data_IF_554945587634
#
_entry.id   IF_554945587634
#
_cell.length_a   1.000
_cell.length_b   1.000
_cell.length_c   1.000
_cell.angle_alpha   90.00
_cell.angle_beta   90.00
_cell.angle_gamma   90.00
#
_symmetry.space_group_name_H-M   'P 1'
#
loop_
_entity.id
_entity.type
_entity.pdbx_description
1 polymer ?
#
# COMPACT_ATOMS: atom_id res chain seq x y z
N UNK A 1 -18.91 -1.10 0.96
CA UNK A 1 -17.97 -0.94 1.32
C UNK A 1 -17.90 -0.49 3.17
N UNK A 2 -17.28 -0.96 3.49
CA UNK A 2 -17.05 -0.91 5.64
C UNK A 2 -16.34 0.76 5.61
N UNK A 3 -16.95 0.69 6.48
CA UNK A 3 -15.88 2.01 6.89
C UNK A 3 -14.63 2.38 6.78
N UNK A 4 -13.94 1.20 7.41
CA UNK A 4 -11.93 1.07 7.73
C UNK A 4 -11.59 1.11 6.04
N UNK A 5 -12.27 0.59 5.31
CA UNK A 5 -12.23 0.21 3.82
C UNK A 5 -12.30 1.68 3.17
N UNK A 6 -13.48 2.29 3.62
CA UNK A 6 -13.22 3.77 2.90
C UNK A 6 -12.50 4.66 3.36
N UNK A 7 -12.02 4.06 4.29
CA UNK A 7 -10.83 6.02 4.84
C UNK A 7 -9.79 5.28 4.58
N UNK A 8 -9.52 3.75 4.22
CA UNK A 8 -7.85 3.05 3.34
C UNK A 8 -7.68 3.74 2.01
N UNK A 9 -8.42 4.13 1.80
CA UNK A 9 -9.01 4.30 -0.04
C UNK A 9 -8.94 5.96 -0.14
N UNK A 10 -9.88 6.46 0.75
CA UNK A 10 -9.27 8.32 1.08
C UNK A 10 -7.79 8.26 1.42
N UNK A 11 -7.26 7.56 2.58
CA UNK A 11 -6.04 8.14 2.62
C UNK A 11 -5.14 7.59 1.63
N UNK A 12 -5.55 6.55 1.02
CA UNK A 12 -4.50 6.08 -0.47
C UNK A 12 -4.35 6.83 -1.43
N UNK A 13 -5.55 7.24 -1.76
CA UNK A 13 -6.37 8.78 -2.55
C UNK A 13 -5.48 10.12 -2.29
N UNK A 14 -5.04 10.35 -0.78
CA UNK A 14 -4.65 11.98 -0.69
C UNK A 14 -3.16 11.61 -0.53
N UNK A 15 -2.20 10.56 0.14
CA UNK A 15 -1.11 10.02 -0.20
C UNK A 15 -0.24 10.41 -1.61
N UNK A 16 -1.31 9.44 -2.09
CA UNK A 16 -1.23 9.30 -3.55
C UNK A 16 -0.90 10.92 -4.62
N UNK A 17 -2.06 11.31 -4.56
CA UNK A 17 -1.91 13.37 -4.65
C UNK A 17 -0.80 14.04 -4.46
N UNK A 18 -0.21 13.57 -3.37
CA UNK A 18 0.69 14.38 -2.44
C UNK A 18 2.03 14.31 -3.28
N UNK A 19 2.37 12.26 -3.11
CA UNK A 19 3.71 11.88 -3.72
C UNK A 19 3.07 12.44 -4.98
N UNK A 20 2.36 12.13 -6.00
CA UNK A 20 2.80 12.90 -7.87
C UNK A 20 2.68 14.24 -7.51
N UNK A 21 2.27 15.20 -7.21
CA UNK A 21 2.07 16.28 -6.95
C UNK A 21 4.00 17.30 -7.01
N UNK A 22 4.45 16.59 -6.32
CA UNK A 22 6.51 16.32 -5.76
C UNK A 22 6.76 15.44 -6.92
N UNK A 23 6.55 14.51 -7.63
CA UNK A 23 7.16 13.40 -8.51
C UNK A 23 6.44 13.36 -9.85
N UNK A 24 6.26 14.66 -10.18
CA UNK A 24 5.42 14.30 -11.47
C UNK A 24 6.55 13.35 -12.88
N UNK A 25 5.94 12.60 -13.47
CA UNK A 25 6.58 11.33 -14.18
C UNK A 25 7.01 10.67 -13.68
N UNK A 26 7.79 10.48 -12.53
CA UNK A 26 7.99 9.39 -11.68
C UNK A 26 7.32 8.17 -11.73
N UNK A 27 7.33 6.52 -11.61
CA UNK A 27 7.36 6.05 -10.96
C UNK A 27 6.70 6.07 -9.09
N UNK A 28 5.65 5.67 -8.83
CA UNK A 28 5.21 5.97 -7.29
C UNK A 28 4.33 3.82 -7.23
N UNK A 29 4.87 4.25 -5.64
CA UNK A 29 4.22 2.91 -5.14
C UNK A 29 4.78 2.65 -3.97
N UNK A 30 3.62 2.33 -3.01
CA UNK A 30 3.56 2.44 -1.66
C UNK A 30 2.29 1.65 -0.97
N UNK A 31 2.74 1.32 0.23
CA UNK A 31 1.19 0.58 0.73
C UNK A 31 0.23 1.26 2.01
N UNK A 32 -0.63 1.89 1.23
CA UNK A 32 -1.88 3.01 2.00
C UNK A 32 -1.94 1.78 3.38
N UNK A 33 -1.98 0.54 3.07
CA UNK A 33 -2.57 -0.54 4.34
C UNK A 33 -1.04 -0.29 5.36
N UNK A 34 -0.20 -0.43 4.80
CA UNK A 34 0.79 -0.48 6.01
C UNK A 34 1.00 0.59 6.40
N UNK A 35 1.02 2.01 6.06
CA UNK A 35 1.00 3.02 6.50
C UNK A 35 0.25 3.41 7.20
N UNK A 36 -1.58 3.39 6.60
CA UNK A 36 -2.80 3.55 8.06
C UNK A 36 -2.36 2.55 9.65
N UNK A 37 -1.84 1.78 9.01
CA UNK A 37 -1.57 0.53 10.27
C UNK A 37 -0.92 1.13 11.55
N UNK A 38 0.60 1.57 11.07
CA UNK A 38 1.77 2.05 11.22
C UNK A 38 1.46 3.38 12.18
N UNK A 39 0.64 4.10 11.74
CA UNK A 39 0.37 5.28 11.84
C UNK A 39 -0.89 5.12 13.05
N UNK A 40 -1.61 4.37 13.13
CA UNK A 40 -2.45 3.96 13.88
C UNK A 40 -2.04 3.36 15.30
N UNK A 41 -0.51 2.69 15.11
CA UNK A 41 0.40 2.75 16.65
C UNK A 41 0.55 3.82 17.10
N UNK A 42 1.01 4.80 16.23
CA UNK A 42 1.36 6.10 16.84
C UNK A 42 -0.15 6.75 17.68
N UNK A 43 -1.40 6.89 17.36
CA UNK A 43 -2.35 7.17 17.33
C UNK A 43 -3.04 6.62 18.59
N UNK A 44 -2.55 5.11 18.75
CA UNK A 44 -2.92 4.46 20.13
C UNK A 44 -2.59 5.31 21.28
N UNK A 45 -1.14 6.23 21.19
CA UNK A 45 -0.68 7.04 22.17
C UNK A 45 -0.90 8.32 22.31
N UNK A 46 -1.43 8.92 21.09
CA UNK A 46 -1.55 10.29 21.21
C UNK A 46 -2.73 11.01 21.53
N UNK A 47 -2.60 12.51 21.82
CA UNK A 47 -3.58 12.96 22.51
C UNK A 47 -4.09 14.28 21.86
N UNK A 48 -4.89 14.85 22.38
CA UNK A 48 -5.61 16.24 21.53
C UNK A 48 -4.97 16.67 20.60
N UNK A 49 -5.10 17.39 20.44
CA UNK A 49 -4.92 18.15 18.83
C UNK A 49 -3.90 17.10 18.07
N UNK A 50 -2.70 16.71 18.43
CA UNK A 50 -1.96 15.10 17.76
C UNK A 50 -2.97 14.36 17.37
N UNK A 51 -3.32 13.79 18.04
CA UNK A 51 -4.78 13.10 17.65
C UNK A 51 -5.20 13.17 16.94
N UNK A 52 -6.21 14.51 17.20
CA UNK A 52 -7.30 15.41 15.95
C UNK A 52 -6.87 15.09 14.94
N UNK A 53 -5.56 15.74 14.52
CA UNK A 53 -4.98 15.65 13.20
C UNK A 53 -4.41 14.56 12.70
N UNK A 54 -4.15 13.11 13.30
CA UNK A 54 -4.39 12.38 13.05
C UNK A 54 -5.17 11.53 12.48
N UNK A 55 -6.24 11.63 13.42
CA UNK A 55 -7.43 10.84 12.93
C UNK A 55 -7.97 11.74 11.75
N UNK A 56 -8.28 12.80 11.37
CA UNK A 56 -8.25 13.42 10.20
C UNK A 56 -7.59 12.99 9.23
N UNK A 57 -6.26 12.88 9.07
CA UNK A 57 -5.69 12.61 7.66
C UNK A 57 -5.63 11.31 7.37
N UNK A 58 -5.82 10.57 8.42
CA UNK A 58 -6.30 8.78 8.16
C UNK A 58 -7.32 8.87 8.06
N UNK A 59 -8.23 9.51 8.06
CA UNK A 59 -9.88 9.49 7.80
C UNK A 59 -10.10 8.38 9.35
N UNK A 60 -10.43 8.46 9.81
CA UNK A 60 -10.95 7.97 11.39
C UNK A 60 -12.16 8.68 11.68
N UNK A 61 -12.19 10.00 11.59
CA UNK A 61 -13.08 10.62 12.05
C UNK A 61 -14.91 10.46 11.93
N UNK A 62 -14.83 9.99 10.62
CA UNK A 62 -16.28 9.65 9.75
C UNK A 62 -16.38 8.01 10.60
N UNK A 63 -14.98 7.09 11.08
CA UNK A 63 -15.49 5.95 11.17
C UNK A 63 -15.75 5.91 12.58
N UNK A 64 -15.43 7.16 13.42
CA UNK A 64 -15.84 7.39 14.95
C UNK A 64 -17.09 7.22 15.22
N UNK A 65 -17.93 8.56 14.15
CA UNK A 65 -19.48 8.42 14.22
C UNK A 65 -19.97 7.72 13.84
N UNK A 66 -19.85 6.69 12.78
CA UNK A 66 -20.58 5.54 12.73
C UNK A 66 -20.98 4.43 14.10
N UNK A 67 -20.10 4.07 14.74
CA UNK A 67 -20.03 3.01 16.24
C UNK A 67 -21.26 3.63 16.70
N UNK A 68 -22.03 2.60 17.02
CA UNK A 68 -23.34 2.73 17.76
C UNK A 68 -22.19 2.33 19.26
N UNK A 69 -23.15 3.16 20.60
CA UNK A 69 -22.77 2.86 21.78
C UNK A 69 -22.53 1.41 22.48
N UNK A 70 -22.76 0.67 22.02
CA UNK A 70 -23.92 -0.25 22.98
C UNK A 70 -22.69 -1.91 22.94
N UNK A 71 -21.75 -2.03 22.45
CA UNK A 71 -20.42 -2.52 22.57
C UNK A 71 -19.72 -2.20 23.95
N UNK A 72 -20.27 -3.11 25.23
CA UNK A 72 -18.70 -3.10 26.17
C UNK A 72 -17.61 -3.91 25.34
N UNK A 73 -16.62 -2.72 25.24
CA UNK A 73 -15.55 -3.12 24.82
C UNK A 73 -14.93 -4.19 26.31
N UNK A 74 -13.85 -5.25 26.31
CA UNK A 74 -12.67 -4.83 27.75
C UNK A 74 -12.14 -4.03 27.75
N UNK A 75 -12.18 -3.33 29.06
CA UNK A 75 -12.13 -2.45 29.88
C UNK A 75 -10.10 -1.70 29.68
N UNK A 76 -9.51 -2.38 29.18
CA UNK A 76 -7.61 -2.22 28.95
C UNK A 76 -7.55 -0.78 28.14
N UNK A 77 -7.85 -1.42 26.77
CA UNK A 77 -7.48 -0.44 25.85
C UNK A 77 -8.35 0.06 24.87
N UNK A 78 -9.41 0.50 25.93
CA UNK A 78 -10.88 0.65 25.32
C UNK A 78 -10.75 2.39 25.23
N UNK A 79 -9.99 3.09 26.52
CA UNK A 79 -10.05 4.55 25.84
C UNK A 79 -9.42 4.47 24.49
N UNK A 80 -9.05 4.19 23.87
CA UNK A 80 -8.76 4.34 22.82
C UNK A 80 -9.14 4.10 21.75
N UNK A 81 -10.71 3.71 21.54
CA UNK A 81 -12.01 3.30 20.82
C UNK A 81 -11.65 2.32 19.83
N UNK A 82 -12.92 1.85 19.19
CA UNK A 82 -12.99 0.52 18.82
C UNK A 82 -12.39 0.48 18.08
N UNK A 83 -11.70 1.55 16.86
CA UNK A 83 -11.36 1.65 15.78
C UNK A 83 -9.71 0.53 15.68
N UNK A 84 -9.22 0.42 16.59
CA UNK A 84 -7.67 -0.28 16.74
C UNK A 84 -8.24 -1.79 17.17
N UNK A 85 -8.97 -1.92 17.71
CA UNK A 85 -9.76 -3.65 17.54
C UNK A 85 -9.77 -3.91 16.58
N UNK A 86 -10.87 -3.10 15.80
CA UNK A 86 -11.05 -3.85 14.02
C UNK A 86 -10.32 -3.09 12.94
N UNK A 87 -9.23 -2.43 13.46
CA UNK A 87 -7.84 -2.47 12.47
C UNK A 87 -7.03 -3.92 12.77
N UNK A 88 -7.01 -4.44 14.35
CA UNK A 88 -6.68 -5.23 14.60
C UNK A 88 -7.15 -6.61 14.28
N UNK A 89 -8.47 -6.51 14.05
CA UNK A 89 -8.84 -7.68 13.50
C UNK A 89 -8.78 -7.70 12.13
N UNK A 90 -9.13 -6.41 11.37
CA UNK A 90 -8.76 -6.39 9.90
C UNK A 90 -7.59 -6.53 9.08
N UNK A 91 -6.29 -6.27 10.09
CA UNK A 91 -4.66 -6.78 10.34
C UNK A 91 -4.55 -8.24 10.00
N UNK A 92 -5.10 -8.93 10.96
CA UNK A 92 -5.13 -10.51 10.97
C UNK A 92 -5.86 -11.12 10.13
N UNK A 93 -6.92 -10.88 9.80
CA UNK A 93 -7.42 -11.22 8.27
C UNK A 93 -6.60 -11.25 7.33
N UNK A 94 -6.10 -10.06 6.88
CA UNK A 94 -5.31 -9.70 5.87
C UNK A 94 -4.01 -10.38 5.72
N UNK A 95 -3.49 -10.54 6.87
CA UNK A 95 -1.90 -11.16 7.29
C UNK A 95 -2.19 -12.64 7.35
N UNK A 96 -3.32 -13.19 7.23
CA UNK A 96 -2.90 -14.45 7.17
C UNK A 96 -2.48 -15.22 6.33
N UNK A 97 -1.32 -16.35 6.49
CA UNK A 97 -0.45 -17.10 5.93
C UNK A 97 -1.04 -17.64 4.89
N UNK A 98 -0.57 -17.66 3.69
CA UNK A 98 -1.52 -17.96 1.84
C UNK A 98 -0.11 -18.77 1.89
N UNK A 99 -0.36 -20.20 1.56
CA UNK A 99 0.64 -20.59 0.45
C UNK A 99 1.30 -20.05 -0.72
N UNK A 100 0.19 -19.06 -1.49
CA UNK A 100 0.54 -18.64 -2.80
C UNK A 100 0.06 -17.48 -2.91
N UNK A 101 0.47 -16.61 -1.63
CA UNK A 101 1.19 -15.03 -1.65
C UNK A 101 1.60 -14.73 -0.20
N UNK A 102 3.07 -14.66 -0.75
CA UNK A 102 3.77 -13.55 0.39
C UNK A 102 3.36 -12.28 0.67
N UNK A 103 2.67 -11.68 1.69
CA UNK A 103 2.40 -10.36 2.00
C UNK A 103 3.56 -10.50 3.24
N UNK A 104 4.23 -9.65 3.48
CA UNK A 104 5.52 -9.45 4.72
C UNK A 104 5.62 -8.22 5.10
N UNK A 105 4.72 -7.66 5.95
CA UNK A 105 4.51 -6.53 6.87
C UNK A 105 5.38 -6.05 7.99
N UNK A 106 6.80 -5.50 7.83
CA UNK A 106 7.80 -5.11 8.47
C UNK A 106 7.17 -3.61 9.45
N UNK A 107 6.58 -3.40 10.22
CA UNK A 107 6.13 -2.08 11.11
C UNK A 107 7.07 -2.22 12.64
N UNK A 108 7.87 -1.25 12.80
CA UNK A 108 7.87 -1.29 13.90
C UNK A 108 8.59 -0.11 14.29
N UNK A 109 8.52 0.74 15.57
CA UNK A 109 8.24 1.30 16.37
C UNK A 109 9.98 1.65 17.06
N UNK A 110 10.75 2.58 16.85
CA UNK A 110 11.95 2.89 17.34
C UNK A 110 12.23 4.12 18.51
N UNK A 111 12.29 4.03 19.55
CA UNK A 111 12.20 4.38 20.63
C UNK A 111 13.50 5.04 21.32
N UNK A 112 13.92 6.04 22.02
CA UNK A 112 15.17 6.23 22.57
C UNK A 112 15.15 5.74 23.98
N UNK A 113 16.36 5.20 24.56
CA UNK A 113 16.17 4.07 25.83
C UNK A 113 15.54 5.36 26.99
N UNK A 114 16.13 6.56 26.81
CA UNK A 114 15.73 7.75 27.59
C UNK A 114 14.35 8.10 28.11
N UNK A 115 13.56 7.69 27.23
CA UNK A 115 12.16 7.72 27.00
C UNK A 115 11.61 6.48 27.10
N UNK A 116 11.34 6.01 28.60
CA UNK A 116 10.50 4.69 28.66
C UNK A 116 8.82 4.95 28.36
N UNK A 117 8.60 4.11 27.70
CA UNK A 117 7.31 3.77 27.24
C UNK A 117 6.08 2.77 28.52
N UNK A 118 4.94 3.62 28.65
CA UNK A 118 4.16 2.92 29.68
C UNK A 118 3.80 1.37 29.39
N UNK A 119 3.77 0.46 30.48
CA UNK A 119 3.18 -1.11 29.96
C UNK A 119 2.22 -0.91 29.23
N UNK A 120 0.97 -0.24 29.97
CA UNK A 120 -0.20 -0.60 28.80
C UNK A 120 -0.04 -0.42 27.23
N UNK A 121 1.00 0.80 27.08
CA UNK A 121 1.07 1.30 25.58
C UNK A 121 1.24 -0.34 25.13
N UNK A 122 2.52 -0.53 25.44
CA UNK A 122 3.30 -1.60 25.01
C UNK A 122 2.46 -2.93 24.93
N UNK A 123 1.97 -3.23 25.64
CA UNK A 123 0.82 -4.51 25.67
C UNK A 123 -0.34 -4.34 24.71
N UNK A 124 -0.95 -2.80 24.82
CA UNK A 124 -2.08 -2.80 23.65
C UNK A 124 -1.22 -2.29 22.26
N UNK A 125 -0.53 -2.47 22.27
CA UNK A 125 0.29 -2.23 20.92
C UNK A 125 1.12 -3.24 20.35
N UNK A 126 1.21 -4.06 21.08
CA UNK A 126 1.53 -5.96 21.06
C UNK A 126 -0.08 -6.61 20.96
N UNK A 127 -0.85 -6.69 21.33
CA UNK A 127 -2.38 -7.57 20.97
C UNK A 127 -2.85 -6.58 20.03
N UNK A 128 -2.92 -5.39 19.98
CA UNK A 128 -3.68 -4.80 18.77
C UNK A 128 -2.59 -5.02 17.40
N UNK A 129 -1.64 -5.02 17.25
CA UNK A 129 -0.88 -4.86 16.19
C UNK A 129 0.12 -5.56 16.05
N UNK A 130 0.48 -7.02 17.16
CA UNK A 130 1.61 -7.61 16.88
C UNK A 130 3.21 -7.01 16.79
N UNK A 131 3.01 -5.41 17.15
CA UNK A 131 4.22 -4.81 17.36
C UNK A 131 4.98 -4.31 18.18
N UNK A 132 6.18 -4.95 18.53
CA UNK A 132 6.77 -4.98 19.52
C UNK A 132 7.75 -3.95 19.30
N UNK A 133 7.59 -2.85 20.16
CA UNK A 133 8.84 -1.43 20.31
C UNK A 133 9.75 -1.73 20.63
N UNK A 134 10.92 -1.42 19.96
CA UNK A 134 12.52 -1.24 20.05
C UNK A 134 13.01 -0.55 20.82
N UNK A 135 13.76 -0.71 21.86
CA UNK A 135 14.35 0.97 22.29
C UNK A 135 16.05 0.49 21.81
N UNK A 136 16.41 1.94 21.53
CA UNK A 136 17.65 2.00 20.67
C UNK A 136 18.45 3.07 21.34
N UNK A 137 19.85 3.49 20.73
CA UNK A 137 20.55 4.56 21.25
C UNK A 137 20.76 5.30 19.79
N UNK A 138 19.57 6.79 19.75
CA UNK A 138 20.16 7.18 18.88
C UNK A 138 21.05 8.29 18.73
N UNK A 139 21.83 8.59 19.97
CA UNK A 139 22.72 9.76 20.27
C UNK A 139 24.33 9.06 20.50
N UNK A 140 24.38 8.39 20.98
CA UNK A 140 25.44 7.52 21.20
C UNK A 140 26.19 6.52 20.18
N UNK A 141 25.05 6.24 19.41
CA UNK A 141 25.33 4.43 18.81
C UNK A 141 24.88 4.78 17.91
N UNK A 142 24.39 5.73 16.88
CA UNK A 142 23.84 5.98 15.52
C UNK A 142 23.85 4.61 14.43
N UNK A 143 25.42 4.27 14.45
CA UNK A 143 25.88 3.66 13.59
C UNK A 143 25.18 1.84 13.74
N UNK A 144 25.02 1.47 15.12
CA UNK A 144 24.79 0.27 15.78
C UNK A 144 23.11 0.10 15.54
N UNK A 145 22.31 1.40 15.57
CA UNK A 145 21.16 1.85 15.67
C UNK A 145 20.41 1.01 13.93
N UNK A 146 21.52 2.03 13.19
CA UNK A 146 20.87 2.03 12.02
C UNK A 146 21.38 0.57 11.31
N UNK A 147 22.26 -0.41 11.48
CA UNK A 147 22.28 -1.79 11.38
C UNK A 147 21.02 -2.51 11.98
N UNK A 148 21.01 -2.15 12.89
CA UNK A 148 20.10 -2.95 13.80
C UNK A 148 19.09 -3.04 12.93
N UNK A 149 18.09 -1.62 12.62
CA UNK A 149 17.07 -1.00 11.83
C UNK A 149 16.91 -2.05 10.68
N UNK A 150 18.16 -2.03 9.92
CA UNK A 150 18.37 -2.50 8.44
C UNK A 150 18.15 -3.89 8.70
N UNK A 151 19.06 -4.81 9.41
CA UNK A 151 18.95 -6.31 9.11
C UNK A 151 17.43 -6.41 9.76
N UNK A 152 16.79 -6.01 11.13
CA UNK A 152 15.47 -6.50 11.07
C UNK A 152 14.25 -6.25 9.74
N UNK A 153 14.95 -4.89 9.07
CA UNK A 153 13.86 -5.42 7.79
C UNK A 153 13.77 -6.32 6.87
N UNK A 154 15.75 -6.61 6.28
CA UNK A 154 16.08 -7.63 6.21
C UNK A 154 15.67 -8.85 6.00
N UNK A 155 15.82 -8.91 7.30
CA UNK A 155 15.24 -10.22 8.25
C UNK A 155 13.64 -10.69 7.69
N UNK A 156 12.74 -9.59 7.86
CA UNK A 156 11.48 -9.12 7.56
C UNK A 156 10.49 -9.22 6.36
N UNK A 157 11.57 -8.97 5.97
CA UNK A 157 10.89 -8.46 4.23
C UNK A 157 12.11 -10.11 3.09
N UNK A 158 12.49 -11.16 3.71
CA UNK A 158 13.04 -12.06 3.11
C UNK A 158 13.97 -11.52 2.13
N UNK A 159 15.05 -10.43 2.79
CA UNK A 159 16.10 -10.45 2.13
C UNK A 159 15.94 -9.56 0.94
N UNK A 160 14.55 -8.67 0.89
CA UNK A 160 14.04 -8.09 -0.42
C UNK A 160 14.18 -6.53 -0.53
N UNK A 161 14.32 -5.80 1.42
CA UNK A 161 14.42 -4.67 1.36
C UNK A 161 15.51 -4.49 2.18
N UNK A 162 16.88 -3.91 1.11
CA UNK A 162 17.95 -3.50 2.24
C UNK A 162 18.18 -2.35 2.50
N UNK A 163 19.08 -2.21 3.12
CA UNK A 163 19.82 -0.64 3.20
C UNK A 163 18.74 0.36 3.26
N UNK A 164 17.61 0.28 4.20
CA UNK A 164 16.61 1.37 4.66
C UNK A 164 17.18 2.69 4.86
N UNK A 165 17.88 2.21 6.02
CA UNK A 165 19.53 3.40 6.38
C UNK A 165 20.44 3.38 5.38
N UNK A 166 20.69 4.70 4.84
CA UNK A 166 22.52 4.55 4.23
C UNK A 166 22.86 5.26 5.59
N UNK A 167 24.09 4.92 5.29
CA UNK A 167 25.50 5.37 6.36
C UNK A 167 25.42 6.97 6.98
N UNK A 168 24.91 7.70 8.00
CA UNK A 168 25.00 8.24 8.38
C UNK A 168 23.60 9.30 7.95
N UNK A 169 22.56 8.26 7.99
CA UNK A 169 21.31 8.57 7.61
C UNK A 169 20.26 8.92 8.69
N UNK A 170 21.16 8.51 10.53
CA UNK A 170 20.68 8.41 11.43
C UNK A 170 20.94 9.69 12.27
N UNK A 171 19.88 10.55 12.58
CA UNK A 171 20.01 12.01 13.00
C UNK A 171 20.46 11.44 14.38
N UNK A 172 21.61 11.73 15.58
CA UNK A 172 21.55 11.48 16.50
C UNK A 172 20.88 12.37 17.78
N UNK A 173 20.16 13.16 17.17
CA UNK A 173 18.84 14.08 17.78
C UNK A 173 17.42 13.19 18.33
N UNK A 174 17.34 12.14 17.26
CA UNK A 174 15.97 11.24 17.05
C UNK A 174 15.95 10.72 18.34
N UNK A 175 14.51 11.25 18.40
CA UNK A 175 13.77 10.58 20.06
C UNK A 175 12.86 9.00 19.78
N UNK A 176 12.33 8.96 18.64
CA UNK A 176 11.26 8.34 17.49
C UNK A 176 11.04 8.17 16.07
N UNK A 177 11.45 7.16 15.58
CA UNK A 177 11.40 6.51 14.29
C UNK A 177 10.70 5.63 13.82
N UNK A 178 9.65 5.77 13.26
CA UNK A 178 8.36 4.62 12.39
C UNK A 178 9.02 4.04 10.88
N UNK A 179 9.51 2.83 11.55
CA UNK A 179 9.77 1.72 10.26
C UNK A 179 8.72 1.18 9.91
N UNK A 180 8.33 1.71 8.31
CA UNK A 180 7.34 0.77 7.70
C UNK A 180 8.16 0.17 6.69
N UNK A 181 8.11 -1.23 6.51
CA UNK A 181 8.59 -1.88 5.15
C UNK A 181 7.92 -2.70 4.66
N UNK A 182 7.47 -3.06 3.43
CA UNK A 182 6.29 -3.72 3.03
C UNK A 182 6.77 -4.73 1.72
N UNK A 183 6.80 -6.23 2.06
CA UNK A 183 6.68 -6.96 0.43
C UNK A 183 5.94 -7.57 -0.02
N UNK A 184 5.42 -7.74 -1.40
CA UNK A 184 4.43 -8.64 -1.64
C UNK A 184 5.15 -9.42 -2.95
N UNK A 185 4.71 -10.95 -3.06
CA UNK A 185 4.93 -11.73 -4.03
C UNK A 185 3.27 -12.18 -4.32
N UNK A 186 2.93 -11.86 -5.16
CA UNK A 186 1.92 -12.88 -5.26
C UNK A 186 2.27 -13.75 -6.63
N UNK A 187 1.06 -14.89 -6.58
CA UNK A 187 0.61 -15.92 -7.55
C UNK A 187 -0.72 -15.77 -8.11
N UNK A 188 -0.41 -15.03 -9.92
CA UNK A 188 -1.87 -15.02 -10.38
C UNK A 188 -2.42 -16.07 -10.20
N UNK A 189 -3.78 -15.92 -10.65
CA UNK A 189 -4.88 -17.00 -10.61
C UNK A 189 -4.97 -17.67 -11.92
N UNK A 190 -4.45 -17.22 -12.88
CA UNK A 190 -4.08 -17.33 -14.67
C UNK A 190 -2.94 -16.59 -14.57
N UNK A 191 -1.83 -17.71 -14.79
CA UNK A 191 -0.44 -17.13 -15.33
C UNK A 191 -0.20 -16.94 -16.46
N UNK A 192 0.87 -16.25 -17.24
CA UNK A 192 0.93 -15.32 -17.82
C UNK A 192 2.59 -16.45 -18.22
N UNK A 193 2.37 -17.08 -19.72
CA UNK A 193 3.33 -18.38 -20.16
C UNK A 193 4.84 -17.40 -20.44
N UNK A 194 5.81 -17.64 -19.79
CA UNK A 194 7.14 -17.17 -20.24
C UNK A 194 7.70 -16.82 -21.70
N UNK A 195 6.79 -17.93 -22.45
CA UNK A 195 7.36 -18.15 -23.69
C UNK A 195 6.29 -17.01 -24.78
N UNK A 196 5.69 -16.29 -23.99
CA UNK A 196 4.46 -15.33 -24.93
C UNK A 196 4.95 -14.08 -24.57
N UNK A 197 6.10 -13.79 -23.82
CA UNK A 197 6.56 -12.59 -22.79
C UNK A 197 7.26 -12.26 -24.22
N UNK A 198 7.32 -11.63 -24.86
CA UNK A 198 7.82 -10.69 -25.89
C UNK A 198 8.15 -9.15 -25.57
N UNK A 199 9.55 -8.60 -25.89
CA UNK A 199 9.95 -7.29 -25.84
C UNK A 199 9.35 -6.76 -27.28
N UNK A 200 8.57 -5.32 -26.28
CA UNK A 200 7.74 -4.64 -27.16
C UNK A 200 8.11 -2.81 -26.64
N UNK A 201 7.26 -2.26 -27.50
CA UNK A 201 7.13 -0.73 -27.16
C UNK A 201 6.82 -0.74 -25.92
N UNK A 202 7.27 0.29 -25.02
CA UNK A 202 6.44 1.27 -23.43
C UNK A 202 6.38 2.64 -24.15
N UNK A 203 4.87 3.26 -24.19
CA UNK A 203 5.21 4.89 -24.89
C UNK A 203 5.43 4.89 -23.61
N UNK A 204 6.40 6.34 -22.94
CA UNK A 204 6.46 6.66 -21.63
C UNK A 204 6.13 8.49 -22.34
N UNK A 205 5.60 9.00 -21.32
CA UNK A 205 6.06 10.42 -21.14
C UNK A 205 6.31 11.28 -22.29
N UNK A 206 6.25 12.10 -22.65
CA UNK A 206 6.90 13.21 -24.13
C UNK A 206 6.85 12.33 -24.96
N UNK A 207 6.33 11.26 -25.43
CA UNK A 207 6.34 10.56 -26.82
C UNK A 207 7.96 9.84 -26.61
N UNK A 208 8.32 9.42 -25.90
CA UNK A 208 9.70 8.40 -25.29
C UNK A 208 9.35 7.04 -25.94
N UNK A 209 9.94 6.40 -25.90
CA UNK A 209 9.57 4.63 -25.46
C UNK A 209 10.99 3.78 -25.40
N UNK A 210 10.49 3.20 -24.51
CA UNK A 210 11.55 2.11 -23.96
C UNK A 210 11.31 0.68 -24.31
N UNK A 211 12.14 0.07 -24.36
CA UNK A 211 11.72 -1.77 -24.81
C UNK A 211 11.21 -2.97 -23.69
N UNK A 212 10.68 -3.12 -23.77
CA UNK A 212 10.27 -3.78 -22.24
C UNK A 212 9.58 -5.21 -22.49
N UNK A 213 10.22 -6.16 -21.31
CA UNK A 213 9.45 -7.50 -21.67
C UNK A 213 7.73 -7.47 -21.33
N UNK A 214 7.28 -7.72 -22.30
CA UNK A 214 5.43 -7.39 -22.24
C UNK A 214 5.36 -8.85 -22.57
N UNK A 215 4.70 -9.23 -21.20
CA UNK A 215 3.94 -10.44 -20.25
C UNK A 215 2.12 -10.57 -21.54
N UNK A 216 2.25 -11.40 -21.97
CA UNK A 216 0.75 -11.98 -22.82
C UNK A 216 -0.06 -13.28 -22.34
N UNK A 217 -1.03 -13.04 -22.03
CA UNK A 217 -2.07 -14.02 -22.08
C UNK A 217 -3.62 -13.77 -22.30
N UNK A 218 -4.36 -14.89 -22.60
CA UNK A 218 -5.96 -14.29 -23.54
C UNK A 218 -6.66 -15.02 -21.89
N UNK A 219 -7.62 -14.56 -21.57
CA UNK A 219 -8.45 -15.61 -20.75
C UNK A 219 -9.73 -14.44 -19.99
N UNK A 220 -10.50 -15.18 -19.16
CA UNK A 220 -11.75 -14.44 -18.49
C UNK A 220 -11.04 -13.57 -17.61
N UNK A 221 -11.66 -12.77 -17.68
CA UNK A 221 -11.13 -11.34 -16.71
C UNK A 221 -12.25 -10.19 -16.49
N UNK A 222 -12.36 -9.69 -15.86
CA UNK A 222 -13.35 -8.59 -15.43
C UNK A 222 -12.73 -7.38 -16.30
N UNK A 223 -13.39 -6.65 -16.61
CA UNK A 223 -12.93 -5.29 -17.91
C UNK A 223 -14.21 -4.01 -17.50
N UNK A 224 -13.76 -3.17 -17.35
CA UNK A 224 -14.58 -1.76 -17.81
C UNK A 224 -14.15 -1.21 -18.26
N UNK A 225 -15.19 -0.88 -18.96
CA UNK A 225 -14.39 0.46 -20.00
C UNK A 225 -15.52 1.80 -19.54
N UNK A 226 -14.91 2.84 -19.18
CA UNK A 226 -15.47 4.06 -18.74
C UNK A 226 -15.35 4.87 -19.66
N UNK A 227 -16.47 5.85 -20.05
CA UNK A 227 -16.43 6.45 -21.49
C UNK A 227 -15.62 8.27 -21.27
N UNK A 228 -15.94 8.27 -19.40
CA UNK A 228 -15.56 10.00 -18.37
C UNK A 228 -14.13 9.26 -17.88
N UNK A 229 -13.53 8.98 -17.97
CA UNK A 229 -12.16 9.99 -18.54
C UNK A 229 -11.74 9.12 -19.96
N UNK A 230 -12.35 7.81 -20.47
CA UNK A 230 -11.70 6.90 -21.62
C UNK A 230 -10.66 6.23 -20.55
N UNK A 231 -11.51 5.49 -20.25
CA UNK A 231 -10.17 4.57 -19.21
C UNK A 231 -10.56 3.02 -19.37
N UNK A 232 -9.87 2.18 -19.64
CA UNK A 232 -9.86 0.62 -19.30
C UNK A 232 -9.76 0.45 -17.60
N UNK A 233 -10.36 -0.88 -17.15
CA UNK A 233 -9.92 -1.13 -15.88
C UNK A 233 -10.20 -2.70 -15.54
N UNK A 234 -8.98 -2.88 -15.84
CA UNK A 234 -9.01 -4.45 -15.50
C UNK A 234 -8.60 -5.05 -14.37
N UNK A 235 -9.40 -6.02 -13.79
CA UNK A 235 -9.10 -6.51 -12.56
C UNK A 235 -8.20 -8.43 -12.69
N UNK A 236 -7.06 -8.81 -12.92
CA UNK A 236 -6.53 -9.67 -12.69
C UNK A 236 -6.30 -10.03 -11.20
N UNK A 237 -7.61 -11.20 -10.46
CA UNK A 237 -7.54 -12.09 -9.62
C UNK A 237 -5.76 -12.83 -9.13
N UNK A 238 -5.28 -12.52 -7.52
CA UNK A 238 -3.97 -13.86 -7.35
C UNK A 238 -4.96 -15.04 -7.27
N UNK A 239 -4.20 -16.37 -7.34
CA UNK A 239 -4.73 -17.54 -6.12
C UNK A 239 -5.69 -17.67 -5.27
N UNK A 240 -5.84 -17.74 -5.25
CA UNK A 240 -7.61 -18.15 -4.17
C UNK A 240 -8.34 -16.74 -4.03
N UNK A 241 -8.87 -15.50 -4.80
CA UNK A 241 -9.05 -15.31 -5.12
C UNK A 241 -9.32 -13.96 -3.84
N UNK A 242 -8.97 -13.88 -2.96
CA UNK A 242 -8.18 -13.40 -2.26
C UNK A 242 -7.95 -12.23 -2.19
N UNK A 243 -6.81 -11.37 -3.57
CA UNK A 243 -6.20 -10.50 -3.44
C UNK A 243 -6.50 -10.31 -5.20
N UNK A 244 -6.68 -9.33 -5.82
CA UNK A 244 -6.35 -8.70 -7.21
C UNK A 244 -5.85 -7.63 -7.79
N UNK A 245 -5.46 -7.44 -8.39
CA UNK A 245 -4.81 -6.31 -8.99
C UNK A 245 -5.41 -5.93 -10.30
N UNK A 246 -5.90 -4.51 -9.65
CA UNK A 246 -6.88 -3.65 -10.68
C UNK A 246 -5.32 -2.47 -11.22
N UNK A 247 -5.97 -2.81 -12.75
CA UNK A 247 -5.26 -1.77 -13.54
C UNK A 247 -6.00 -0.85 -13.77
N UNK A 248 -6.15 0.82 -14.24
CA UNK A 248 -6.82 1.53 -14.67
C UNK A 248 -5.50 2.03 -15.59
N UNK A 249 -5.99 1.79 -16.53
CA UNK A 249 -5.05 2.19 -18.09
C UNK A 249 -6.14 3.44 -19.03
N UNK A 250 -5.76 4.50 -19.10
CA UNK A 250 -6.06 5.66 -20.44
C UNK A 250 -6.33 5.22 -21.32
N UNK A 251 -7.22 5.54 -21.94
CA UNK A 251 -7.46 5.08 -23.83
C UNK A 251 -7.51 6.31 -24.42
N UNK A 252 -7.70 6.23 -25.81
CA UNK A 252 -8.11 6.69 -26.58
C UNK A 252 -7.48 8.16 -26.68
N UNK A 253 -8.07 9.42 -26.27
CA UNK A 253 -7.82 11.16 -26.20
C UNK A 253 -7.10 10.81 -24.83
N UNK A 254 -7.75 10.30 -23.96
CA UNK A 254 -7.55 10.63 -22.07
C UNK A 254 -5.48 10.15 -21.93
N UNK A 255 -4.68 11.05 -21.28
CA UNK A 255 -3.77 10.65 -20.70
C UNK A 255 -3.87 10.27 -19.06
N UNK A 256 -3.00 10.15 -18.34
CA UNK A 256 -2.58 9.65 -17.34
C UNK A 256 -3.00 10.71 -16.40
N UNK A 257 -2.12 12.20 -16.57
CA UNK A 257 -2.53 13.17 -15.84
C UNK A 257 -4.17 13.39 -15.82
N UNK A 258 -5.08 13.28 -16.65
CA UNK A 258 -6.62 13.12 -16.24
C UNK A 258 -7.42 12.54 -15.86
N UNK A 259 -6.56 11.04 -15.80
CA UNK A 259 -6.95 9.91 -14.44
C UNK A 259 -6.75 10.50 -13.19
N UNK A 260 -5.49 10.96 -12.96
CA UNK A 260 -5.34 11.54 -11.43
C UNK A 260 -5.97 12.29 -10.93
N UNK A 261 -6.65 13.47 -11.96
CA UNK A 261 -6.63 14.59 -11.69
C UNK A 261 -8.49 14.14 -11.44
N UNK A 262 -9.37 13.59 -11.80
CA UNK A 262 -10.38 12.85 -11.53
C UNK A 262 -10.39 11.90 -10.47
N UNK A 263 -9.43 11.53 -10.24
CA UNK A 263 -8.99 9.97 -9.05
C UNK A 263 -9.88 10.55 -7.89
N UNK A 264 -10.60 10.07 -7.00
CA UNK A 264 -11.22 10.41 -5.76
C UNK A 264 -11.75 9.15 -5.31
N UNK A 265 -12.45 9.23 -4.43
CA UNK A 265 -13.22 7.85 -3.42
C UNK A 265 -14.45 7.85 -4.30
N UNK A 266 -15.37 8.17 -4.55
CA UNK A 266 -16.49 8.23 -5.74
C UNK A 266 -16.06 7.42 -7.03
N UNK A 267 -15.14 8.32 -7.52
CA UNK A 267 -14.77 7.98 -9.14
C UNK A 267 -14.22 6.76 -8.80
N UNK A 268 -13.42 6.40 -7.91
CA UNK A 268 -12.40 4.71 -7.74
C UNK A 268 -13.77 3.74 -7.36
N UNK A 269 -14.64 4.27 -6.11
CA UNK A 269 -15.38 2.92 -6.09
C UNK A 269 -16.77 2.57 -7.50
N UNK A 270 -16.60 3.83 -7.95
CA UNK A 270 -17.82 3.90 -9.37
C UNK A 270 -16.94 2.71 -10.40
N UNK A 271 -15.89 3.34 -11.17
CA UNK A 271 -14.88 2.30 -12.06
C UNK A 271 -14.15 1.40 -11.44
N UNK A 272 -14.72 0.92 -10.47
CA UNK A 272 -14.24 -0.42 -10.09
C UNK A 272 -15.57 -1.58 -9.03
N UNK A 273 -16.72 -1.12 -9.89
CA UNK A 273 -17.79 -1.44 -9.15
C UNK A 273 -18.50 -2.29 -9.81
N UNK A 274 -18.85 -3.43 -9.13
CA UNK A 274 -19.17 -4.95 -9.91
C UNK A 274 -20.16 -4.56 -10.93
N UNK A 275 -20.76 -3.56 -10.93
CA UNK A 275 -21.51 -3.13 -12.22
C UNK A 275 -21.17 -2.57 -13.55
N UNK A 276 -19.74 -2.38 -12.96
CA UNK A 276 -19.20 -1.85 -14.41
C UNK A 276 -18.31 -2.93 -14.64
N UNK A 277 -17.64 -3.54 -13.84
CA UNK A 277 -16.59 -4.72 -13.95
C UNK A 277 -17.05 -6.36 -14.47
N UNK A 278 -17.41 -6.35 -15.83
CA UNK A 278 -18.10 -7.49 -16.23
C UNK A 278 -17.08 -8.56 -17.25
N UNK A 279 -17.39 -9.69 -16.57
CA UNK A 279 -16.34 -10.43 -17.19
C UNK A 279 -16.35 -10.72 -18.81
N UNK A 280 -15.26 -10.83 -19.21
CA UNK A 280 -15.23 -11.25 -20.92
C UNK A 280 -13.82 -11.90 -21.01
N UNK A 281 -14.51 -12.28 -22.52
CA UNK A 281 -12.69 -12.70 -23.19
C UNK A 281 -11.71 -11.58 -22.92
N UNK A 282 -10.17 -11.23 -22.88
CA UNK A 282 -9.97 -10.52 -22.24
C UNK A 282 -8.51 -11.04 -23.31
N UNK A 283 -7.62 -10.30 -24.17
CA UNK A 283 -5.91 -10.21 -24.67
C UNK A 283 -5.52 -9.23 -23.76
N UNK A 284 -4.80 -9.76 -22.64
CA UNK A 284 -4.08 -9.14 -21.43
C UNK A 284 -2.51 -8.76 -21.96
N UNK A 285 -2.30 -7.70 -22.02
CA UNK A 285 -0.39 -7.63 -22.34
C UNK A 285 0.07 -6.26 -21.16
N UNK A 286 0.69 -6.65 -20.43
CA UNK A 286 1.37 -6.10 -19.10
C UNK A 286 2.97 -6.18 -19.21
N UNK A 287 3.23 -5.19 -19.13
CA UNK A 287 5.00 -5.14 -18.97
C UNK A 287 5.39 -5.95 -17.46
N UNK A 288 6.15 -6.88 -17.51
CA UNK A 288 7.37 -7.25 -16.67
C UNK A 288 7.59 -6.02 -16.00
N UNK A 289 7.68 -5.71 -14.41
CA UNK A 289 8.30 -4.60 -13.74
C UNK A 289 8.29 -4.82 -12.12
N UNK A 290 9.74 -4.33 -11.61
CA UNK A 290 9.94 -4.00 -10.37
C UNK A 290 9.87 -2.69 -9.86
N UNK A 291 9.09 -2.41 -8.79
CA UNK A 291 9.79 -1.24 -7.83
C UNK A 291 10.19 -1.51 -6.58
N UNK A 292 10.82 -0.70 -6.35
CA UNK A 292 11.84 -0.85 -5.18
C UNK A 292 11.36 0.61 -4.98
N UNK A 293 10.68 1.52 -4.18
CA UNK A 293 10.95 2.84 -3.93
C UNK A 293 10.60 3.26 -1.98
N UNK A 294 11.52 4.08 -1.80
CA UNK A 294 11.42 4.60 -0.37
C UNK A 294 11.19 6.03 -0.22
N UNK A 295 10.57 6.51 1.19
CA UNK A 295 9.61 7.74 1.24
C UNK A 295 10.54 7.82 2.85
N UNK A 296 10.62 9.45 2.61
CA UNK A 296 10.27 10.11 4.04
C UNK A 296 9.38 10.72 4.23
N UNK A 297 8.31 10.34 4.98
CA UNK A 297 6.96 10.99 5.14
C UNK A 297 6.38 12.29 5.41
N UNK A 298 7.71 12.71 6.57
CA UNK A 298 7.37 13.68 7.37
C UNK A 298 7.10 14.68 6.93
N UNK A 299 7.39 15.27 5.87
CA UNK A 299 6.94 16.71 4.99
C UNK A 299 5.48 15.98 4.28
N UNK A 300 5.64 15.46 3.55
CA UNK A 300 4.01 14.92 3.06
C UNK A 300 3.02 15.11 4.08
N UNK A 301 2.86 13.88 5.11
CA UNK A 301 2.42 14.10 6.64
C UNK A 301 1.37 15.17 6.77
N UNK A 302 2.60 16.30 6.97
CA UNK A 302 3.07 17.72 7.36
C UNK A 302 1.72 18.18 6.05
N UNK A 303 1.92 18.37 5.01
CA UNK A 303 1.14 19.02 3.94
C UNK A 303 -0.14 18.72 3.61
N UNK A 304 -0.33 17.31 4.31
CA UNK A 304 -1.50 16.50 4.88
C UNK A 304 -2.63 16.50 6.00
N UNK A 305 -1.57 17.98 6.82
CA UNK A 305 -2.15 18.59 7.80
C UNK A 305 -1.71 17.74 9.40
N UNK A 306 -0.97 16.63 9.28
CA UNK A 306 -0.20 16.03 10.74
C UNK A 306 0.55 16.46 11.29
N UNK A 307 0.65 17.76 11.91
CA UNK A 307 2.08 18.73 12.43
C UNK A 307 2.46 18.25 13.31
N UNK A 308 1.37 18.36 14.62
CA UNK A 308 2.27 17.88 15.77
C UNK A 308 2.85 17.11 16.27
N UNK A 309 2.26 15.86 15.74
CA UNK A 309 3.24 14.85 16.14
C UNK A 309 4.99 15.29 15.78
N UNK A 310 5.13 15.79 14.73
CA UNK A 310 6.67 15.48 14.49
C UNK A 310 7.36 16.87 15.11
N UNK A 311 6.47 18.24 16.25
CA UNK A 311 6.69 19.23 16.28
C UNK A 311 7.71 18.52 18.22
N UNK A 312 8.37 19.00 18.49
CA UNK A 312 8.97 18.71 19.95
C UNK A 312 8.51 19.05 21.10
N UNK A 313 7.48 20.70 20.59
CA UNK A 313 7.05 21.56 21.76
C UNK A 313 5.85 20.99 21.74
N UNK A 314 5.15 20.80 20.76
CA UNK A 314 3.47 20.21 20.65
C UNK A 314 3.08 19.04 20.42
N UNK A 315 3.68 18.13 20.49
CA UNK A 315 3.30 16.68 20.11
C UNK A 315 3.02 16.13 21.52
N UNK A 316 1.53 15.64 21.40
CA UNK A 316 1.30 14.93 22.79
C UNK A 316 1.30 13.75 22.46
N UNK A 317 2.44 13.04 22.95
CA UNK A 317 2.18 11.61 22.55
C UNK A 317 2.10 11.19 24.44
N UNK A 318 1.67 11.57 25.24
CA UNK A 318 1.28 11.43 26.74
C UNK A 318 0.80 9.91 27.12
N UNK A 319 0.09 9.35 25.92
CA UNK A 319 -0.55 8.08 26.15
C UNK A 319 0.57 6.70 25.56
N UNK A 320 1.55 7.25 25.21
CA UNK A 320 2.76 6.25 24.79
C UNK A 320 4.06 6.55 25.90
N UNK A 321 4.47 7.95 26.57
CA UNK A 321 5.50 7.69 27.57
C UNK A 321 4.90 9.18 28.58
N UNK A 322 5.37 9.36 29.70
CA UNK A 322 5.41 10.06 30.51
C UNK A 322 6.56 11.18 30.07
N UNK A 323 7.92 10.51 29.47
CA UNK A 323 8.32 12.02 29.12
C UNK A 323 7.79 13.05 28.27
N UNK A 324 8.75 13.85 28.52
CA UNK A 324 8.75 15.27 27.89
C UNK A 324 9.35 15.12 26.70
N UNK A 325 9.03 16.32 25.43
CA UNK A 325 9.82 15.80 23.80
C UNK A 325 9.54 14.74 23.32
N UNK A 326 8.51 14.39 23.30
CA UNK A 326 8.60 12.83 22.97
C UNK A 326 7.84 13.16 21.32
N UNK A 327 8.60 13.01 20.54
CA UNK A 327 7.66 13.07 19.35
C UNK A 327 8.28 12.20 17.94
N UNK A 328 7.58 12.52 17.48
CA UNK A 328 7.95 11.20 15.79
C UNK A 328 9.02 11.81 14.62
N UNK A 329 10.40 11.70 15.36
CA UNK A 329 11.33 12.07 14.75
C UNK A 329 11.49 11.87 13.18
N UNK A 330 11.10 10.84 12.90
CA UNK A 330 10.72 10.39 11.54
C UNK A 330 9.75 9.24 11.37
N UNK A 331 9.72 9.21 9.70
CA UNK A 331 8.77 8.03 9.54
C UNK A 331 9.34 7.17 7.88
N UNK A 332 9.81 6.49 7.91
CA UNK A 332 10.35 5.98 6.66
C UNK A 332 9.24 4.84 5.92
N UNK A 333 9.04 5.13 4.96
CA UNK A 333 8.25 3.93 4.37
C UNK A 333 9.38 3.22 3.50
N UNK A 334 9.27 2.04 2.84
CA UNK A 334 9.37 1.17 2.04
C UNK A 334 8.64 0.12 1.51
N UNK A 335 8.54 0.32 0.03
CA UNK A 335 8.03 -0.92 -0.89
C UNK A 335 8.10 -1.45 -1.83
N UNK A 336 7.93 -2.45 -1.74
CA UNK A 336 8.55 -3.87 -2.94
C UNK A 336 7.78 -4.17 -3.59
N UNK A 337 7.76 -4.59 -5.23
CA UNK A 337 6.42 -5.62 -5.47
C UNK A 337 7.49 -5.79 -7.08
N UNK A 338 7.65 -7.19 -7.31
CA UNK A 338 7.76 -7.50 -8.48
C UNK A 338 6.94 -8.46 -9.35
N UNK A 339 6.54 -7.91 -10.74
CA UNK A 339 5.30 -8.57 -11.19
C UNK A 339 5.55 -8.81 -12.68
N UNK A 340 5.83 -10.37 -12.59
CA UNK A 340 6.27 -11.17 -13.33
C UNK A 340 5.48 -12.39 -13.63
N UNK A 341 5.67 -13.63 -14.43
CA UNK A 341 4.61 -14.84 -14.91
C UNK A 341 4.32 -15.37 -14.17
N UNK A 342 4.69 -16.16 -13.03
CA UNK A 342 5.64 -16.91 -12.50
C UNK A 342 4.36 -17.46 -11.44
N UNK A 343 3.38 -16.75 -10.96
CA UNK A 343 2.14 -17.59 -10.07
C UNK A 343 2.15 -19.18 -9.72
N UNK A 344 2.24 -19.63 -9.44
CA UNK A 344 2.33 -21.59 -9.89
C UNK A 344 0.90 -21.95 -10.21
N UNK A 345 0.87 -22.85 -11.04
CA UNK A 345 0.99 -24.01 -12.30
C UNK A 345 0.41 -23.61 -13.05
N UNK A 346 0.06 -23.54 -14.15
CA UNK A 346 -1.32 -23.82 -15.18
C UNK A 346 -1.42 -25.53 -15.62
N UNK A 347 -2.31 -26.08 -14.99
CA UNK A 347 -2.36 -27.02 -15.97
C UNK A 347 -2.91 -27.21 -17.70
N UNK A 348 -2.29 -28.42 -18.16
CA UNK A 348 -1.88 -28.17 -19.58
C UNK A 348 -2.97 -28.22 -20.42
N UNK A 349 -2.72 -27.41 -21.72
CA UNK A 349 -2.86 -27.72 -22.84
C UNK A 349 -3.82 -29.03 -23.14
N UNK A 350 -5.21 -27.93 -24.17
CA UNK A 350 -6.35 -28.70 -24.74
C UNK A 350 -6.51 -28.17 -26.34
N UNK A 351 -5.41 -28.12 -27.06
CA UNK A 351 -5.49 -29.21 -28.02
C UNK A 351 -5.84 -28.79 -28.90
N UNK A 352 -4.82 -28.54 -30.32
CA UNK A 352 -5.13 -27.88 -31.88
C UNK A 352 -6.89 -28.53 -32.40
N UNK A 353 -7.64 -27.90 -32.34
CA UNK A 353 -8.27 -27.70 -33.82
C UNK A 353 -8.56 -26.67 -34.41
N UNK A 354 -8.05 -26.13 -35.27
CA UNK A 354 -8.18 -25.16 -36.52
C UNK A 354 -9.47 -25.69 -37.06
N UNK A 355 -10.09 -24.95 -36.76
CA UNK A 355 -11.73 -24.62 -37.18
C UNK A 355 -11.46 -23.14 -37.71
N UNK A 356 -11.14 -22.71 -38.79
CA UNK A 356 -11.68 -21.54 -39.15
C UNK A 356 -12.86 -20.92 -39.20
N UNK A 357 -13.40 -20.91 -37.92
CA UNK A 357 -14.62 -20.09 -37.76
C UNK A 357 -13.80 -18.82 -37.14
N UNK A 358 -15.44 -17.70 -37.46
CA UNK A 358 -14.88 -16.38 -37.21
C UNK A 358 -14.00 -16.07 -35.88
N UNK A 359 -13.10 -15.49 -35.66
CA UNK A 359 -12.69 -15.28 -34.19
C UNK A 359 -13.20 -14.51 -33.50
N UNK A 360 -14.22 -15.04 -32.68
CA UNK A 360 -14.66 -13.99 -31.60
C UNK A 360 -13.99 -12.65 -31.59
N UNK A 361 -14.66 -11.29 -31.89
CA UNK A 361 -13.85 -10.09 -31.14
C UNK A 361 -13.35 -10.47 -29.55
N UNK A 362 -12.04 -10.55 -29.40
CA UNK A 362 -11.66 -10.50 -27.88
C UNK A 362 -11.79 -8.52 -27.72
N UNK A 363 -12.13 -8.54 -26.07
CA UNK A 363 -11.47 -7.58 -25.62
C UNK A 363 -10.11 -7.25 -26.02
N UNK A 364 -9.28 -6.21 -25.84
CA UNK A 364 -7.85 -5.57 -25.70
C UNK A 364 -7.38 -5.20 -24.68
N UNK A 365 -6.50 -5.21 -23.89
CA UNK A 365 -6.12 -4.47 -22.62
C UNK A 365 -4.70 -4.56 -22.63
N UNK A 366 -4.36 -3.50 -23.49
CA UNK A 366 -2.52 -3.32 -23.79
C UNK A 366 -1.85 -2.19 -22.80
N UNK A 367 -0.87 -2.65 -22.00
CA UNK A 367 -0.48 -1.74 -20.87
C UNK A 367 0.70 -1.44 -20.89
N UNK A 368 1.01 -1.09 -22.28
CA UNK A 368 1.98 -0.25 -23.00
C UNK A 368 2.55 1.06 -23.06
N UNK A 369 1.76 1.91 -22.08
CA UNK A 369 1.66 3.40 -21.47
C UNK A 369 1.17 3.63 -20.20
N UNK A 370 1.85 4.61 -19.82
CA UNK A 370 1.72 5.06 -17.99
C UNK A 370 0.27 4.59 -17.59
N UNK A 371 0.19 3.55 -16.59
CA UNK A 371 -1.32 3.73 -16.15
C UNK A 371 -0.89 3.52 -14.18
N UNK A 372 -2.12 3.32 -13.96
CA UNK A 372 -2.19 3.24 -12.09
C UNK A 372 -2.69 1.70 -12.25
N UNK A 373 -1.94 1.37 -11.00
CA UNK A 373 -2.51 0.74 -10.18
C UNK A 373 -2.66 -0.17 -8.95
N UNK A 374 -3.14 -0.90 -8.69
CA UNK A 374 -4.30 -1.12 -6.93
C UNK A 374 -4.13 -2.82 -6.74
N UNK A 375 -3.63 -2.81 -5.44
CA UNK A 375 -3.51 -4.40 -5.63
C UNK A 375 -4.32 -4.39 -4.08
N UNK A 376 -5.84 -4.48 -4.19
CA UNK A 376 -6.56 -4.84 -2.94
C UNK A 376 -7.01 -6.32 -2.60
N UNK A 377 -7.28 -6.35 -1.53
CA UNK A 377 -8.27 -7.52 -0.68
C UNK A 377 -9.16 -7.52 -1.44
N UNK A 378 -9.86 -8.15 -1.78
CA UNK A 378 -11.51 -8.16 -2.24
C UNK A 378 -12.12 -8.34 -0.92
N UNK A 379 -12.47 -9.28 -0.39
CA UNK A 379 -13.59 -9.55 0.83
C UNK A 379 -13.67 -7.97 1.47
N UNK A 380 -12.50 -7.43 1.86
CA UNK A 380 -12.84 -6.01 2.22
C UNK A 380 -12.58 -4.64 1.90
N UNK A 381 -12.60 -5.28 0.26
CA UNK A 381 -12.16 -3.34 -0.63
C UNK A 381 -10.90 -2.80 0.67
N UNK A 382 -9.60 -3.26 0.82
CA UNK A 382 -8.77 -2.55 1.73
C UNK A 382 -7.35 -2.44 0.26
N UNK A 383 -6.90 -1.20 -0.06
CA UNK A 383 -5.73 -1.32 -0.76
C UNK A 383 -5.34 -1.59 -0.01
N UNK A 384 -3.90 -2.68 -0.47
CA UNK A 384 -2.62 -3.10 0.09
C UNK A 384 -1.78 -2.09 -0.34
N UNK A 385 -1.83 -2.28 -2.07
CA UNK A 385 -0.53 -0.78 -2.72
C UNK A 385 -1.36 -0.02 -3.61
N UNK A 386 -0.99 0.71 -3.88
CA UNK A 386 -0.87 1.88 -4.78
C UNK A 386 -0.01 2.27 -5.65
N UNK A 387 0.20 1.93 -6.82
CA UNK A 387 1.11 2.26 -7.97
C UNK A 387 0.60 3.28 -9.20
N UNK A 388 1.83 4.22 -9.45
CA UNK A 388 1.92 4.70 -10.98
C UNK A 388 3.15 3.84 -11.49
N UNK A 389 2.68 3.30 -12.82
CA UNK A 389 3.63 2.87 -13.65
C UNK A 389 3.99 3.51 -14.77
N UNK A 390 4.90 5.00 -15.14
CA UNK A 390 5.33 5.80 -15.69
C UNK A 390 6.72 5.69 -16.66
N UNK A 391 7.34 4.11 -15.87
CA UNK A 391 8.71 3.37 -17.15
C UNK A 391 8.85 2.24 -15.91
N UNK A 392 8.04 0.79 -16.89
CA UNK A 392 8.52 -0.45 -16.21
C UNK A 392 9.90 -0.66 -15.64
#
# INVERSE_FOLDING_TARGET
MGSLSTANVEFCLDVFKELNSNNAGDNIFFSPLSLLYALSMILLGARRNSAMQMEKVLHFSHVVGSLKPEFKDSSKCSQVGRIHSQLGALFSQINQADSNSTLSIANRLYGTKVMGFHQQYLNCSEKLYGAQQQTVDFKHSPEVTRKTINAWVESKTNGKVKDLFGKGTIDPSSVMVLVNAIYFKGQWQNKFQERETIKTPFQLSEGKSVIVEMMYQTGLFKLAFIKKPQIQVLELPYVNNRLSMIILLPVGTANLEQLEKQLNLKTFQEWTSSSNMMEREVEVHIPRFKLEIKYELNSLLKSLGMTEIFDPIKADLSGMSAAKNLYLSKVIHKSYVDVNEEGTEAAAATGDIIVVKRLPIRAQFKANHPFLFFIRHIRTNMILFCGKLASP
#
